data_IF_996848742634
#
_entry.id   IF_996848742634
#
_cell.length_a   1.000
_cell.length_b   1.000
_cell.length_c   1.000
_cell.angle_alpha   90.00
_cell.angle_beta   90.00
_cell.angle_gamma   90.00
#
_symmetry.space_group_name_H-M   'P 1'
#
loop_
_entity.id
_entity.type
_entity.pdbx_description
1 polymer ?
#
# COMPACT_ATOMS: atom_id res chain seq x y z
N UNK A 1 -0.10 -16.71 14.19
CA UNK A 1 0.01 -16.55 12.54
C UNK A 1 0.93 -15.61 12.02
N UNK A 2 1.76 -16.59 11.05
CA UNK A 2 3.29 -15.89 10.44
C UNK A 2 2.78 -15.61 8.94
N UNK A 3 3.60 -14.63 8.83
CA UNK A 3 3.31 -13.28 7.68
C UNK A 3 4.10 -13.98 6.68
N UNK A 4 3.71 -14.11 5.44
CA UNK A 4 4.28 -14.41 4.61
C UNK A 4 4.29 -13.27 3.12
N UNK A 5 5.53 -13.29 2.57
CA UNK A 5 5.54 -12.18 1.28
C UNK A 5 4.78 -11.88 0.47
N UNK A 6 3.83 -13.43 0.18
CA UNK A 6 2.61 -13.63 -0.81
C UNK A 6 1.32 -12.64 0.10
N UNK A 7 1.45 -12.99 0.99
CA UNK A 7 0.10 -11.81 1.95
C UNK A 7 0.28 -10.06 2.21
N UNK A 8 1.46 -10.06 2.13
CA UNK A 8 2.52 -8.81 2.11
C UNK A 8 1.73 -7.81 0.46
N UNK A 9 2.32 -8.51 -0.31
CA UNK A 9 2.03 -8.13 -2.02
C UNK A 9 0.45 -8.21 -2.00
N UNK A 10 -0.17 -9.73 -1.81
CA UNK A 10 -1.50 -9.30 -1.97
C UNK A 10 -2.50 -8.22 -1.21
N UNK A 11 -1.83 -7.79 -0.21
CA UNK A 11 -2.42 -6.45 1.02
C UNK A 11 -2.04 -5.28 -0.12
N UNK A 12 -0.62 -4.98 -0.63
CA UNK A 12 -0.14 -3.95 -0.99
C UNK A 12 -0.89 -3.64 -2.61
N UNK A 13 -1.32 -4.73 -3.05
CA UNK A 13 -2.26 -4.71 -4.57
C UNK A 13 -3.74 -4.02 -4.08
N UNK A 14 -4.00 -4.88 -2.61
CA UNK A 14 -5.32 -4.28 -2.41
C UNK A 14 -5.13 -2.50 -2.10
N UNK A 15 -4.30 -2.03 -1.33
CA UNK A 15 -4.00 -0.71 -1.27
C UNK A 15 -4.45 0.06 -2.31
N UNK A 16 -3.58 -0.53 -3.70
CA UNK A 16 -3.11 0.13 -4.81
C UNK A 16 -4.71 0.62 -5.63
N UNK A 17 -5.16 -1.20 -5.70
CA UNK A 17 -6.67 -0.98 -6.28
C UNK A 17 -7.61 -0.26 -5.29
N UNK A 18 -7.73 -0.11 -3.90
CA UNK A 18 -8.45 0.96 -3.51
C UNK A 18 -8.31 2.44 -3.39
N UNK A 19 -7.01 2.72 -3.69
CA UNK A 19 -6.04 4.28 -3.94
C UNK A 19 -6.93 4.87 -5.23
N UNK A 20 -6.87 3.46 -6.82
CA UNK A 20 -7.42 3.88 -7.47
C UNK A 20 -8.94 4.34 -7.85
N UNK A 21 -9.54 3.24 -7.13
CA UNK A 21 -11.03 3.33 -6.94
C UNK A 21 -11.41 4.25 -6.45
N UNK A 22 -11.27 5.33 -5.13
CA UNK A 22 -11.10 6.29 -4.62
C UNK A 22 -11.15 7.25 -5.44
N UNK A 23 -9.87 7.36 -6.21
CA UNK A 23 -9.76 8.40 -7.31
C UNK A 23 -10.78 8.40 -7.79
N UNK A 24 -11.00 7.57 -8.47
CA UNK A 24 -11.82 7.34 -9.96
C UNK A 24 -13.38 7.65 -9.51
N UNK A 25 -13.77 6.85 -8.52
CA UNK A 25 -15.33 7.35 -8.02
C UNK A 25 -15.66 8.45 -7.50
N UNK A 26 -14.46 9.49 -6.89
CA UNK A 26 -14.62 10.65 -6.22
C UNK A 26 -14.78 11.68 -7.62
N UNK A 27 -13.96 11.25 -8.85
CA UNK A 27 -13.89 12.24 -9.79
C UNK A 27 -14.61 12.00 -11.01
N UNK A 28 -15.70 10.84 -10.71
CA UNK A 28 -16.57 10.30 -11.80
C UNK A 28 -18.26 11.12 -11.19
N UNK A 29 -17.51 11.42 -9.76
CA UNK A 29 -19.17 12.24 -8.97
C UNK A 29 -19.12 13.43 -8.39
N UNK A 30 -17.55 14.09 -8.74
CA UNK A 30 -17.19 15.19 -8.35
C UNK A 30 -18.55 15.99 -9.30
N UNK A 31 -17.81 15.67 -10.38
CA UNK A 31 -18.66 16.47 -11.66
C UNK A 31 -20.52 17.14 -11.60
N UNK A 32 -21.01 15.97 -11.09
CA UNK A 32 -22.07 16.06 -10.72
C UNK A 32 -22.63 16.64 -9.40
N UNK A 33 -21.63 16.72 -8.44
CA UNK A 33 -21.84 17.23 -7.02
C UNK A 33 -21.48 19.16 -7.74
N UNK A 34 -21.03 19.62 -8.95
CA UNK A 34 -20.81 20.69 -9.20
C UNK A 34 -22.06 21.38 -9.51
N UNK A 35 -22.03 22.95 -8.93
CA UNK A 35 -23.56 23.59 -8.80
C UNK A 35 -23.22 24.65 -9.52
N UNK A 36 -23.85 25.33 -10.75
CA UNK A 36 -24.13 26.14 -11.16
C UNK A 36 -23.97 27.62 -10.50
N UNK A 37 -23.43 28.54 -10.98
CA UNK A 37 -23.19 30.20 -9.92
C UNK A 37 -24.51 30.52 -9.76
N UNK A 38 -25.54 30.17 -10.83
CA UNK A 38 -27.02 30.59 -10.71
C UNK A 38 -28.01 29.57 -10.08
N UNK A 39 -27.77 28.38 -9.83
CA UNK A 39 -28.29 27.57 -9.42
C UNK A 39 -29.03 28.03 -7.84
N UNK A 40 -28.51 28.95 -7.06
CA UNK A 40 -29.38 29.23 -6.30
C UNK A 40 -30.35 30.72 -6.08
N UNK A 41 -30.46 30.88 -7.32
CA UNK A 41 -30.88 32.50 -7.83
C UNK A 41 -31.17 33.56 -7.32
N UNK A 42 -31.71 34.30 -7.38
CA UNK A 42 -31.46 35.46 -7.11
C UNK A 42 -31.94 35.88 -5.87
N UNK A 43 -31.85 34.71 -5.17
CA UNK A 43 -31.82 35.05 -3.23
C UNK A 43 -30.35 35.78 -2.93
N UNK A 44 -31.07 36.32 -1.61
CA UNK A 44 -29.83 37.17 -0.60
C UNK A 44 -28.58 36.36 -0.49
N UNK A 45 -29.09 35.00 -0.14
CA UNK A 45 -27.66 34.04 0.26
C UNK A 45 -27.92 32.91 -0.57
N UNK A 46 -27.96 32.90 -1.87
CA UNK A 46 -27.34 32.44 -3.07
C UNK A 46 -25.84 32.21 -3.31
N UNK A 47 -25.19 33.47 -3.55
CA UNK A 47 -23.91 33.51 -3.78
C UNK A 47 -23.42 32.49 -2.03
N UNK A 48 -23.91 33.15 -1.31
CA UNK A 48 -23.13 32.48 0.26
C UNK A 48 -23.57 30.72 -0.07
N UNK A 49 -24.79 30.54 -0.65
CA UNK A 49 -24.69 28.69 -0.34
C UNK A 49 -23.69 27.96 -1.51
N UNK A 50 -23.55 28.79 -2.85
CA UNK A 50 -22.54 28.17 -4.11
C UNK A 50 -21.33 28.34 -3.32
N UNK A 51 -20.73 30.03 -2.46
CA UNK A 51 -19.32 29.48 -2.16
C UNK A 51 -19.16 28.56 -1.08
N UNK A 52 -20.03 27.98 -0.72
CA UNK A 52 -19.72 27.25 0.68
C UNK A 52 -20.01 25.48 -0.34
N UNK A 53 -20.63 25.43 -1.12
CA UNK A 53 -20.64 24.42 -1.71
C UNK A 53 -19.34 24.13 -2.52
N UNK A 54 -18.89 25.05 -3.09
CA UNK A 54 -17.47 24.98 -4.03
C UNK A 54 -16.42 24.34 -2.83
N UNK A 55 -16.31 25.28 -1.75
CA UNK A 55 -15.75 24.89 -0.89
C UNK A 55 -15.67 23.77 0.06
N UNK A 56 -16.57 23.26 -0.30
CA UNK A 56 -17.01 21.80 0.17
C UNK A 56 -16.83 20.58 -0.66
N UNK A 57 -16.47 20.65 -1.80
CA UNK A 57 -16.51 19.69 -3.16
C UNK A 57 -14.88 20.07 -3.05
N UNK A 58 -14.14 21.19 -2.92
CA UNK A 58 -12.36 21.35 -2.76
C UNK A 58 -11.79 20.84 -1.76
N UNK A 59 -12.26 20.91 -0.42
CA UNK A 59 -12.30 20.18 0.59
C UNK A 59 -12.66 18.51 0.48
N UNK A 60 -13.12 18.31 0.33
CA UNK A 60 -13.47 16.68 -0.84
C UNK A 60 -12.02 15.96 -1.26
N UNK A 61 -11.89 16.92 -2.66
CA UNK A 61 -10.88 17.14 -3.68
C UNK A 61 -9.87 16.79 -2.79
N UNK A 62 -9.11 17.40 -1.77
CA UNK A 62 -7.78 17.45 -0.64
C UNK A 62 -8.24 15.88 0.18
N UNK A 63 -9.39 16.00 0.45
CA UNK A 63 -9.30 15.07 1.39
C UNK A 63 -9.22 13.34 1.07
N UNK A 64 -10.10 13.37 -0.27
CA UNK A 64 -9.69 11.48 -1.26
C UNK A 64 -8.58 11.49 -1.43
N UNK A 65 -7.72 12.99 -2.01
CA UNK A 65 -6.18 12.67 -3.00
C UNK A 65 -4.98 12.67 -1.38
N UNK A 66 -5.43 12.57 -0.10
CA UNK A 66 -4.50 12.65 0.82
C UNK A 66 -4.80 10.79 1.33
N UNK A 67 -6.14 10.65 1.43
CA UNK A 67 -6.32 9.51 1.59
C UNK A 67 -6.12 8.06 0.87
N UNK A 68 -6.17 8.46 -0.94
CA UNK A 68 -5.83 7.90 -1.77
C UNK A 68 -3.78 7.90 -1.40
N UNK A 69 -3.42 8.93 -1.52
CA UNK A 69 -1.98 9.28 -1.18
C UNK A 69 -1.46 8.12 -0.13
N UNK A 70 -2.35 7.85 0.94
CA UNK A 70 -1.42 7.02 1.97
C UNK A 70 -2.02 5.43 1.76
N UNK A 71 -2.59 5.20 1.16
CA UNK A 71 -2.81 4.23 0.47
C UNK A 71 -1.90 3.66 -0.22
N UNK A 72 -1.17 4.58 -0.83
CA UNK A 72 -0.30 4.36 -2.53
C UNK A 72 1.26 4.14 -1.21
N UNK A 73 1.51 5.17 -0.38
CA UNK A 73 2.49 4.64 0.24
C UNK A 73 2.17 3.77 1.36
N UNK A 74 1.58 2.89 1.84
CA UNK A 74 1.03 2.13 2.19
C UNK A 74 1.90 0.57 2.18
N UNK A 75 1.25 1.05 0.16
CA UNK A 75 1.59 -0.16 -0.94
C UNK A 75 3.17 -0.34 -0.90
N UNK A 76 3.67 1.35 -1.15
CA UNK A 76 5.06 0.76 -1.22
C UNK A 76 6.04 0.00 -0.12
N UNK A 77 5.72 0.28 1.54
CA UNK A 77 5.99 0.15 2.83
C UNK A 77 5.88 -1.72 2.66
N UNK A 78 4.43 -2.01 2.24
CA UNK A 78 4.24 -3.09 2.56
C UNK A 78 5.12 -4.32 1.45
N UNK A 79 5.10 -3.89 0.05
CA UNK A 79 6.14 -4.35 -0.89
C UNK A 79 7.99 -4.12 -0.75
N UNK A 80 7.78 -3.60 0.56
CA UNK A 80 9.44 -2.86 0.81
C UNK A 80 9.39 -4.19 2.06
N UNK A 81 8.81 -4.37 2.70
CA UNK A 81 8.63 -5.21 3.91
C UNK A 81 8.31 -6.82 3.09
N UNK A 82 7.97 -7.13 1.88
CA UNK A 82 7.48 -8.29 1.35
C UNK A 82 9.25 -8.28 1.15
N UNK A 83 10.31 -7.87 0.40
CA UNK A 83 11.10 -7.92 -0.41
C UNK A 83 12.04 -8.15 0.70
N UNK A 84 12.35 -7.29 1.99
CA UNK A 84 13.02 -7.55 2.87
C UNK A 84 13.00 -8.89 3.54
N UNK A 85 11.61 -9.66 3.79
CA UNK A 85 11.63 -10.98 4.64
C UNK A 85 12.56 -11.46 2.72
N UNK A 86 11.87 -11.66 2.10
CA UNK A 86 12.50 -12.48 0.77
C UNK A 86 13.91 -12.58 0.81
N UNK A 87 14.58 -11.54 1.08
CA UNK A 87 16.05 -11.42 0.92
C UNK A 87 16.36 -11.77 2.13
N UNK A 88 15.99 -11.53 3.39
CA UNK A 88 16.42 -12.46 4.29
C UNK A 88 16.21 -13.99 4.20
N UNK A 89 15.19 -14.21 3.80
CA UNK A 89 14.99 -16.32 3.75
C UNK A 89 16.18 -16.73 2.85
N UNK A 90 16.34 -15.56 1.98
CA UNK A 90 17.56 -16.09 0.61
C UNK A 90 18.98 -16.19 1.35
N UNK A 91 19.38 -15.41 2.48
CA UNK A 91 20.31 -15.12 3.13
C UNK A 91 20.72 -16.55 4.25
N UNK A 92 19.39 -16.84 4.81
CA UNK A 92 19.55 -17.37 5.77
C UNK A 92 19.89 -19.11 5.00
N UNK A 93 18.97 -19.54 4.26
CA UNK A 93 19.11 -21.10 3.17
C UNK A 93 20.27 -20.77 2.85
N UNK A 94 21.37 -19.64 1.99
CA UNK A 94 22.80 -19.44 1.80
C UNK A 94 23.78 -20.15 2.92
N UNK A 95 23.54 -19.15 4.01
CA UNK A 95 24.06 -19.29 5.25
C UNK A 95 24.25 -20.88 5.75
N UNK A 96 22.73 -21.69 5.86
CA UNK A 96 22.79 -22.94 6.34
C UNK A 96 22.89 -23.53 5.14
N UNK A 97 23.45 -23.30 4.14
CA UNK A 97 24.05 -24.09 2.62
C UNK A 97 25.57 -24.05 3.40
N UNK A 98 26.25 -23.38 3.78
CA UNK A 98 27.67 -22.69 3.49
C UNK A 98 27.99 -23.64 4.83
N UNK A 99 27.31 -23.60 6.01
CA UNK A 99 27.61 -24.72 6.96
C UNK A 99 27.40 -25.86 7.12
N UNK A 100 26.59 -26.16 6.07
CA UNK A 100 25.97 -28.38 6.21
C UNK A 100 27.42 -28.03 5.26
N UNK A 101 27.69 -27.64 4.14
CA UNK A 101 28.69 -27.55 3.56
C UNK A 101 30.60 -27.99 4.16
N UNK A 102 30.93 -27.02 5.07
CA UNK A 102 31.86 -27.31 6.12
C UNK A 102 31.42 -27.85 7.31
N UNK A 103 30.84 -28.63 7.68
CA UNK A 103 30.25 -29.82 8.50
C UNK A 103 30.93 -30.88 7.57
N UNK A 104 30.05 -31.02 6.51
CA UNK A 104 31.00 -31.97 5.31
C UNK A 104 31.94 -32.33 5.28
N UNK A 105 33.06 -31.07 5.27
CA UNK A 105 34.33 -31.01 4.28
C UNK A 105 34.96 -31.21 5.81
N UNK A 106 34.96 -31.35 7.05
CA UNK A 106 35.95 -31.31 8.08
C UNK A 106 35.48 -32.77 8.83
N UNK A 107 36.70 -33.39 8.37
CA UNK A 107 37.09 -35.00 8.73
C UNK A 107 36.51 -35.28 10.22
N UNK A 108 37.04 -34.66 11.31
CA UNK A 108 36.98 -34.71 12.61
C UNK A 108 35.23 -34.61 13.22
N UNK A 109 34.70 -33.57 12.67
CA UNK A 109 32.83 -33.61 12.66
C UNK A 109 32.58 -34.63 11.77
N UNK A 110 32.51 -35.32 10.48
CA UNK A 110 32.23 -36.57 9.96
C UNK A 110 32.35 -37.49 11.00
N UNK A 111 33.59 -38.07 12.16
CA UNK A 111 33.70 -38.92 12.62
C UNK A 111 33.21 -38.72 13.87
N UNK A 112 33.05 -38.35 14.28
CA UNK A 112 31.73 -37.78 15.66
C UNK A 112 30.14 -37.47 15.53
N UNK A 113 30.23 -37.44 14.28
CA UNK A 113 28.78 -37.35 13.64
C UNK A 113 28.35 -38.79 13.26
N UNK A 114 28.82 -39.62 12.85
CA UNK A 114 28.83 -40.99 11.72
C UNK A 114 28.49 -41.17 10.97
N UNK A 115 28.27 -39.89 9.88
CA UNK A 115 28.26 -39.56 8.63
C UNK A 115 29.23 -40.32 7.24
N UNK A 116 28.60 -41.35 7.03
CA UNK A 116 30.07 -41.95 6.16
C UNK A 116 30.48 -41.21 5.21
#
# INVERSE_FOLDING_TARGET
>A
MQVTPEDLCGLADTCLAESRELNTSWSGQAAALQVDAGAAGNSSGGPGFVAAHTAALDAGDVAIGRLAAVLEADMDDLYSCAFDISAQDEEAARVSRATAGEVSDNPLLRMILGVK
#
